data_IF_426544336296
#
_entry.id   IF_426544336296
#
_cell.length_a   1.000
_cell.length_b   1.000
_cell.length_c   1.000
_cell.angle_alpha   90.00
_cell.angle_beta   90.00
_cell.angle_gamma   90.00
#
_symmetry.space_group_name_H-M   'P 1'
#
loop_
_entity.id
_entity.type
_entity.pdbx_description
1 polymer ?
#
# COMPACT_ATOMS: atom_id res chain seq x y z
N UNK A 1 -17.65 14.67 21.07
CA UNK A 1 -16.24 15.27 20.46
C UNK A 1 -15.17 14.37 20.72
N UNK A 2 -14.57 13.23 21.34
CA UNK A 2 -13.46 12.49 21.62
C UNK A 2 -13.74 11.16 20.04
N UNK A 3 -15.08 11.12 19.76
CA UNK A 3 -15.17 9.93 19.02
C UNK A 3 -14.68 10.33 17.28
N UNK A 4 -14.31 11.27 17.45
CA UNK A 4 -14.29 12.39 15.73
C UNK A 4 -12.63 12.38 16.12
N UNK A 5 -12.17 12.77 16.87
CA UNK A 5 -10.80 12.62 16.95
C UNK A 5 -10.05 11.43 17.00
N UNK A 6 -10.39 10.45 17.71
CA UNK A 6 -9.95 8.97 17.71
C UNK A 6 -10.27 8.09 16.16
N UNK A 7 -11.09 8.92 15.42
CA UNK A 7 -11.73 8.20 14.24
C UNK A 7 -10.50 8.49 13.30
N UNK A 8 -10.46 9.99 13.51
CA UNK A 8 -9.30 11.01 12.79
C UNK A 8 -8.15 10.31 13.17
N UNK A 9 -7.40 10.49 14.33
CA UNK A 9 -6.22 9.77 14.29
C UNK A 9 -6.06 7.94 13.95
N UNK A 10 -7.10 7.03 13.80
CA UNK A 10 -6.69 6.25 12.87
C UNK A 10 -6.83 5.98 11.29
N UNK A 11 -7.34 7.10 11.33
CA UNK A 11 -7.57 7.48 9.70
C UNK A 11 -6.24 7.91 9.19
N UNK A 12 -5.76 8.84 9.72
CA UNK A 12 -4.79 9.73 9.72
C UNK A 12 -3.04 8.57 9.86
N UNK A 13 -3.25 7.50 11.26
CA UNK A 13 -2.49 6.79 11.21
C UNK A 13 -2.18 5.65 9.72
N UNK A 14 -3.41 5.21 9.55
CA UNK A 14 -3.50 4.33 8.24
C UNK A 14 -2.99 4.51 7.58
N UNK A 15 -3.87 6.02 6.82
CA UNK A 15 -3.10 6.85 5.61
C UNK A 15 -1.82 6.79 5.52
N UNK A 16 -0.97 7.06 6.85
CA UNK A 16 0.21 7.18 6.45
C UNK A 16 1.01 5.78 6.55
N UNK A 17 0.62 4.83 7.00
CA UNK A 17 1.36 3.73 7.16
C UNK A 17 0.72 3.10 5.55
N UNK A 18 -0.40 3.28 4.70
CA UNK A 18 -0.25 2.51 3.51
C UNK A 18 0.68 4.05 2.76
N UNK A 19 0.77 5.10 2.66
CA UNK A 19 2.26 5.68 1.74
C UNK A 19 2.81 5.11 1.86
N UNK A 20 3.84 4.97 3.53
CA UNK A 20 4.99 5.34 3.60
C UNK A 20 5.67 3.90 3.37
N UNK A 21 4.92 2.83 4.03
CA UNK A 21 4.95 1.85 3.49
C UNK A 21 5.94 1.32 1.96
N UNK A 22 4.54 1.36 0.77
CA UNK A 22 4.74 1.28 -0.51
C UNK A 22 5.93 2.04 -1.11
N UNK A 23 5.63 3.24 -0.78
CA UNK A 23 7.23 4.25 -1.38
C UNK A 23 8.33 3.65 -0.72
N UNK A 24 8.96 3.01 0.47
CA UNK A 24 9.31 2.09 0.94
C UNK A 24 9.60 0.90 0.10
N UNK A 25 8.91 0.51 -0.40
CA UNK A 25 8.61 -0.85 -1.31
C UNK A 25 9.65 -0.54 -2.48
N UNK A 26 8.85 0.85 -3.21
CA UNK A 26 8.80 1.18 -5.02
C UNK A 26 10.79 1.93 -4.72
N UNK A 27 11.04 2.76 -3.81
CA UNK A 27 12.34 3.35 -3.78
C UNK A 27 13.37 2.24 -3.14
N UNK A 28 13.15 1.36 -2.39
CA UNK A 28 14.14 0.67 -1.93
C UNK A 28 14.14 -0.96 -2.08
N UNK A 29 13.09 -1.54 -2.17
CA UNK A 29 12.99 -2.82 -2.28
C UNK A 29 12.91 -3.50 -3.61
N UNK A 30 12.21 -3.00 -4.49
CA UNK A 30 12.12 -2.91 -6.14
C UNK A 30 13.08 -3.06 -6.29
N UNK A 31 14.36 -2.16 -6.57
CA UNK A 31 15.09 -1.83 -6.95
C UNK A 31 16.21 -3.00 -6.64
N UNK A 32 16.65 -3.23 -5.41
CA UNK A 32 17.41 -4.66 -4.58
C UNK A 32 17.16 -5.77 -5.79
N UNK A 33 15.67 -5.83 -5.13
CA UNK A 33 15.07 -7.13 -6.30
C UNK A 33 15.71 -7.01 -7.37
N UNK A 34 15.67 -5.96 -8.76
CA UNK A 34 15.89 -5.74 -10.02
C UNK A 34 16.86 -6.30 -9.76
N UNK A 35 18.54 -5.94 -9.23
CA UNK A 35 19.87 -5.71 -8.79
C UNK A 35 19.91 -7.09 -8.83
N UNK A 36 19.27 -8.09 -8.04
CA UNK A 36 19.35 -9.36 -7.59
C UNK A 36 19.07 -10.06 -8.35
N UNK A 37 17.93 -9.88 -9.54
CA UNK A 37 17.80 -10.46 -10.76
C UNK A 37 18.73 -10.40 -11.81
N UNK A 38 19.25 -9.46 -11.84
CA UNK A 38 20.34 -9.48 -12.89
C UNK A 38 21.32 -10.29 -13.06
N UNK A 39 21.97 -10.92 -11.59
CA UNK A 39 22.74 -11.56 -11.61
C UNK A 39 22.06 -13.28 -11.84
N UNK A 40 20.95 -13.46 -12.26
CA UNK A 40 20.69 -14.45 -12.77
C UNK A 40 20.16 -14.78 -14.27
N UNK A 41 19.54 -13.58 -14.52
CA UNK A 41 18.76 -13.07 -16.30
C UNK A 41 19.52 -12.13 -16.57
N UNK A 42 19.46 -11.77 -17.93
CA UNK A 42 19.90 -10.74 -18.90
C UNK A 42 18.33 -9.99 -19.27
N UNK A 43 17.33 -10.67 -19.22
CA UNK A 43 16.25 -9.86 -19.28
C UNK A 43 15.85 -9.30 -17.76
N UNK A 44 15.25 -7.81 -18.04
CA UNK A 44 15.11 -7.33 -16.67
C UNK A 44 13.23 -7.86 -16.05
N UNK A 45 13.09 -7.95 -14.99
CA UNK A 45 11.77 -8.72 -14.22
C UNK A 45 10.76 -7.47 -14.51
N UNK A 46 9.33 -7.88 -15.04
CA UNK A 46 8.51 -6.60 -15.29
C UNK A 46 8.07 -6.73 -13.54
N UNK A 47 8.15 -5.59 -12.83
CA UNK A 47 7.46 -5.38 -11.66
C UNK A 47 5.98 -4.33 -11.82
N UNK A 48 5.47 -4.21 -13.11
CA UNK A 48 4.26 -3.38 -13.44
C UNK A 48 2.99 -3.88 -12.47
N UNK A 49 2.78 -5.12 -12.40
CA UNK A 49 1.55 -5.16 -11.22
C UNK A 49 2.28 -4.91 -9.61
N UNK A 50 3.23 -5.05 -9.11
CA UNK A 50 3.40 -4.95 -8.35
C UNK A 50 3.70 -2.70 -8.25
N UNK A 51 4.27 -2.32 -9.03
CA UNK A 51 3.86 -0.93 -9.23
C UNK A 51 2.28 -0.98 -9.21
N UNK A 52 1.33 -0.71 -9.85
CA UNK A 52 -0.05 -0.89 -10.11
C UNK A 52 -0.76 -1.39 -8.62
N UNK A 53 -0.46 -2.22 -7.98
CA UNK A 53 -0.82 -2.57 -6.25
C UNK A 53 -0.77 -1.48 -5.06
N UNK A 54 1.06 -0.96 -5.30
CA UNK A 54 1.18 -0.40 -4.89
C UNK A 54 1.03 1.13 -4.61
N UNK A 55 0.89 1.02 -5.89
CA UNK A 55 0.02 3.00 -6.23
C UNK A 55 -1.55 2.92 -5.90
N UNK A 56 -2.26 1.99 -5.75
CA UNK A 56 -3.67 1.66 -5.19
C UNK A 56 -3.27 2.07 -3.76
N UNK A 57 -2.63 1.31 -3.12
CA UNK A 57 -2.32 1.40 -1.31
C UNK A 57 -2.28 2.58 -1.75
N UNK A 58 -1.42 3.66 -2.26
CA UNK A 58 -0.93 4.81 -1.73
C UNK A 58 -2.26 5.70 -1.73
N UNK A 59 -2.91 5.05 -3.16
CA UNK A 59 -4.10 6.24 -3.13
C UNK A 59 -5.45 5.74 -2.12
N UNK A 60 -5.34 4.78 -1.91
CA UNK A 60 -6.52 4.27 -0.60
C UNK A 60 -5.60 5.26 0.88
N UNK A 61 -4.10 5.30 0.94
CA UNK A 61 -3.78 6.16 1.77
C UNK A 61 -3.84 7.45 2.07
N UNK A 62 -4.27 8.38 0.66
CA UNK A 62 -4.66 9.56 0.72
C UNK A 62 -5.68 9.93 0.80
N UNK A 63 -6.53 8.90 0.75
CA UNK A 63 -8.32 9.23 0.67
C UNK A 63 -8.19 9.18 2.40
N UNK A 64 -7.73 8.02 3.03
CA UNK A 64 -7.84 8.10 4.48
C UNK A 64 -7.17 9.28 5.11
N UNK A 65 -5.98 9.40 4.55
CA UNK A 65 -5.62 11.20 5.36
C UNK A 65 -6.36 12.43 4.88
N UNK A 66 -7.14 12.15 3.90
CA UNK A 66 -8.47 13.15 3.45
C UNK A 66 -9.11 13.19 4.14
N UNK A 67 -9.81 12.39 4.96
CA UNK A 67 -11.02 11.65 5.63
C UNK A 67 -10.48 12.40 6.87
N UNK A 68 -9.05 12.04 7.73
CA UNK A 68 -8.85 12.15 8.79
C UNK A 68 -8.98 13.75 8.82
N UNK A 69 -8.33 14.51 8.27
CA UNK A 69 -8.21 15.92 8.16
C UNK A 69 -9.79 16.41 7.97
N UNK A 70 -10.85 15.72 7.86
CA UNK A 70 -12.09 16.48 7.68
C UNK A 70 -13.05 15.58 9.12
N UNK A 71 -11.94 14.84 9.17
CA UNK A 71 -12.80 14.50 11.27
C UNK A 71 -12.13 15.49 12.33
N UNK A 72 -10.80 15.91 11.68
CA UNK A 72 -10.33 16.77 12.51
C UNK A 72 -11.32 17.80 12.86
N UNK A 73 -11.68 18.31 11.44
CA UNK A 73 -12.95 19.42 11.51
C UNK A 73 -14.05 19.03 12.02
N UNK A 74 -14.39 17.75 12.59
CA UNK A 74 -15.59 17.88 13.35
C UNK A 74 -16.97 17.53 12.12
N UNK A 75 -16.81 17.64 11.25
CA UNK A 75 -17.70 16.91 9.56
C UNK A 75 -18.40 15.82 10.21
N UNK A 76 -19.61 16.03 10.27
CA UNK A 76 -20.49 14.74 10.76
C UNK A 76 -20.77 14.07 9.28
N UNK A 77 -20.96 14.63 8.01
CA UNK A 77 -20.71 13.63 7.00
C UNK A 77 -19.68 12.63 6.72
N UNK A 78 -18.68 12.97 7.11
CA UNK A 78 -17.53 12.20 6.91
C UNK A 78 -17.25 11.29 8.04
N UNK A 79 -17.96 10.63 9.32
CA UNK A 79 -18.22 10.46 10.39
C UNK A 79 -18.45 9.06 9.77
N UNK A 80 -19.56 8.71 9.01
CA UNK A 80 -19.77 7.27 8.52
C UNK A 80 -18.71 7.07 7.11
N UNK A 81 -18.16 7.49 6.23
CA UNK A 81 -17.34 7.26 5.38
C UNK A 81 -15.98 7.22 5.96
N UNK A 82 -15.80 7.47 7.10
CA UNK A 82 -13.95 7.71 7.52
C UNK A 82 -14.32 6.43 8.52
N UNK A 83 -15.61 5.28 8.60
CA UNK A 83 -15.60 4.26 9.47
C UNK A 83 -15.45 3.75 8.31
N UNK A 84 -16.03 3.42 7.50
CA UNK A 84 -16.23 2.63 6.48
C UNK A 84 -14.96 2.60 5.47
N UNK A 85 -14.43 3.52 5.26
CA UNK A 85 -13.09 3.68 4.55
C UNK A 85 -11.93 3.11 5.35
N UNK A 86 -12.15 3.54 6.37
CA UNK A 86 -11.20 2.30 7.47
C UNK A 86 -10.95 1.39 7.36
N UNK A 87 -12.07 0.28 7.56
CA UNK A 87 -12.38 -0.99 7.34
C UNK A 87 -11.88 -1.46 6.16
N UNK A 88 -12.98 -0.88 5.46
CA UNK A 88 -12.80 -1.30 3.54
C UNK A 88 -11.12 -1.46 3.39
N UNK A 89 -10.16 -0.04 3.18
CA UNK A 89 -8.63 0.06 3.47
C UNK A 89 -7.71 -0.97 4.25
N UNK A 90 -8.10 -1.17 5.16
CA UNK A 90 -7.43 -1.85 6.41
C UNK A 90 -7.14 -3.64 5.60
N UNK A 91 -8.02 -4.19 5.62
CA UNK A 91 -8.70 -5.37 4.62
C UNK A 91 -7.59 -5.20 2.94
N UNK A 92 -8.38 -4.37 2.59
CA UNK A 92 -7.38 -4.44 1.30
C UNK A 92 -6.16 -4.16 0.98
N UNK A 93 -5.76 -3.33 2.18
CA UNK A 93 -4.70 -3.05 1.91
C UNK A 93 -3.68 -4.55 2.54
N UNK A 94 -4.04 -5.59 3.59
CA UNK A 94 -3.73 -6.68 3.63
C UNK A 94 -3.41 -7.63 2.36
N UNK A 95 -4.83 -7.49 2.05
CA UNK A 95 -4.83 -8.18 0.49
C UNK A 95 -3.61 -7.98 -0.49
N UNK A 96 -3.35 -6.61 -0.94
CA UNK A 96 -3.06 -6.28 -1.94
C UNK A 96 -1.20 -5.82 -1.59
N UNK A 97 -0.42 -6.20 -0.11
CA UNK A 97 0.58 -6.21 0.21
C UNK A 97 0.74 -7.56 0.16
N UNK A 98 0.02 -8.59 0.37
CA UNK A 98 -0.02 -10.02 0.25
C UNK A 98 0.58 -10.85 -1.38
N UNK A 99 -0.71 -9.68 -2.22
CA UNK A 99 -0.24 -9.72 -3.59
C UNK A 99 0.90 -9.41 -4.39
N UNK A 100 1.22 -7.94 -3.93
CA UNK A 100 2.78 -7.17 -4.37
C UNK A 100 3.50 -8.19 -3.70
N UNK A 101 3.63 -8.90 -2.82
CA UNK A 101 4.52 -9.79 -2.18
C UNK A 101 4.95 -10.94 -3.39
N UNK A 102 3.96 -11.35 -3.24
CA UNK A 102 3.60 -13.05 -3.91
C UNK A 102 4.11 -12.62 -5.03
N UNK A 103 3.52 -11.55 -6.34
CA UNK A 103 4.07 -11.26 -7.33
C UNK A 103 5.77 -11.21 -7.38
N UNK A 104 6.03 -10.18 -6.73
CA UNK A 104 7.69 -10.15 -6.73
C UNK A 104 8.43 -11.03 -6.23
N UNK A 105 7.99 -12.01 -5.61
CA UNK A 105 8.50 -13.69 -5.24
C UNK A 105 8.71 -14.29 -6.18
N UNK A 106 7.85 -14.97 -7.06
CA UNK A 106 6.95 -15.82 -7.84
C UNK A 106 8.05 -15.35 -9.26
N UNK A 107 8.69 -14.06 -9.57
CA UNK A 107 9.38 -14.11 -10.51
C UNK A 107 11.14 -14.66 -9.95
N UNK A 108 10.95 -14.92 -8.53
CA UNK A 108 12.33 -15.17 -8.31
C UNK A 108 12.62 -16.87 -7.99
N UNK A 109 10.91 -17.45 -8.03
CA UNK A 109 10.70 -18.56 -7.64
C UNK A 109 11.15 -19.20 -9.21
N UNK A 110 10.74 -18.80 -10.49
CA UNK A 110 10.63 -19.34 -11.62
C UNK A 110 11.68 -19.22 -12.22
N UNK A 111 13.01 -18.38 -11.55
CA UNK A 111 14.17 -18.48 -12.20
C UNK A 111 14.54 -20.09 -12.46
N UNK A 112 14.56 -20.98 -11.69
CA UNK A 112 15.01 -22.72 -12.17
C UNK A 112 14.18 -23.16 -13.46
N UNK A 113 13.35 -22.62 -13.94
CA UNK A 113 12.23 -23.12 -15.00
C UNK A 113 13.38 -22.48 -16.11
N UNK A 114 13.55 -21.44 -16.40
CA UNK A 114 14.65 -20.92 -16.99
C UNK A 114 16.05 -21.33 -17.33
N UNK A 115 16.61 -21.81 -16.97
CA UNK A 115 17.77 -22.56 -16.70
C UNK A 115 17.73 -24.17 -17.28
#
# INVERSE_FOLDING_TARGET
MRKYSILGIFNFLLGLGQIVLPIICIAVVIPRLTLLYSEFVTMPPSFYLTYLILGLVIFMGIANLFIAFKLFAKTEKYFKYGIILAIATFILTGIFMVLANFWSIYMIYNLPAEF
#
